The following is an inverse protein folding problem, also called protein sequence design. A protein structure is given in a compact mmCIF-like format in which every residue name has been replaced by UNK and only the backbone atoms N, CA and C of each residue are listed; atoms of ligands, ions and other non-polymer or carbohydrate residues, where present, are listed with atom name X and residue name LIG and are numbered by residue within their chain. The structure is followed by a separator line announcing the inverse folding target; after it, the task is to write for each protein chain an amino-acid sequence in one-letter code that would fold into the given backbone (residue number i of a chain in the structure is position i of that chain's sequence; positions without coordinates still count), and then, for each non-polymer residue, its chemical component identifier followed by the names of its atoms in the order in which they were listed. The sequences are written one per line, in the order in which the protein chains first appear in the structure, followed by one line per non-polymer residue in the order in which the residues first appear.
data_IF_133367679561
#
_entry.id   IF_133367679561
#
_cell.length_a   1.000
_cell.length_b   1.000
_cell.length_c   1.000
_cell.angle_alpha   90.00
_cell.angle_beta   90.00
_cell.angle_gamma   90.00
#
_symmetry.space_group_name_H-M   'P 1'
#
loop_
_entity.id
_entity.type
_entity.pdbx_description
1 polymer ?
#
# COMPACT_ATOMS: atom_id res chain seq x y z
N UNK A 1 -20.70 -9.73 4.95
CA UNK A 1 -21.35 -8.20 4.14
C UNK A 1 -20.25 -7.06 5.29
N UNK A 2 -19.53 -6.47 5.27
CA UNK A 2 -19.52 -5.43 6.29
C UNK A 2 -20.47 -3.90 6.28
N UNK A 3 -21.01 -3.60 7.10
CA UNK A 3 -22.25 -2.91 7.01
C UNK A 3 -20.96 -1.37 6.52
N UNK A 4 -21.73 -0.79 5.83
CA UNK A 4 -21.15 0.29 5.34
C UNK A 4 -22.16 1.52 6.35
N UNK A 5 -21.21 1.94 6.92
CA UNK A 5 -21.76 3.31 7.72
C UNK A 5 -22.39 4.26 6.90
N UNK A 6 -23.84 4.27 6.87
CA UNK A 6 -24.10 4.88 5.85
C UNK A 6 -24.70 6.35 6.37
N UNK A 7 -23.78 7.12 7.08
CA UNK A 7 -24.00 8.39 7.57
C UNK A 7 -22.41 9.19 7.49
N UNK A 8 -21.79 8.49 6.53
CA UNK A 8 -20.39 9.27 6.38
C UNK A 8 -20.07 9.83 5.17
N UNK A 9 -20.33 11.19 5.62
CA UNK A 9 -19.85 11.87 4.32
C UNK A 9 -18.03 12.30 4.11
N UNK A 10 -17.38 11.96 3.31
CA UNK A 10 -16.13 12.78 3.13
C UNK A 10 -15.48 14.19 3.56
N UNK A 11 -15.26 14.65 4.56
CA UNK A 11 -15.07 15.94 4.76
C UNK A 11 -13.47 16.48 3.63
N UNK A 12 -14.62 17.14 2.29
CA UNK A 12 -13.87 18.18 1.30
C UNK A 12 -12.82 18.80 2.36
N UNK A 13 -11.44 18.84 2.28
CA UNK A 13 -10.04 19.59 2.81
C UNK A 13 -9.60 20.87 1.87
N UNK A 14 -9.67 22.07 2.60
CA UNK A 14 -9.15 23.14 1.81
C UNK A 14 -7.69 22.17 1.00
N UNK A 15 -6.59 21.67 1.17
CA UNK A 15 -5.82 21.37 0.51
C UNK A 15 -6.39 20.06 -0.48
N UNK A 16 -5.78 20.08 -1.51
CA UNK A 16 -6.40 18.94 -2.79
C UNK A 16 -5.06 18.12 -3.07
N UNK A 17 -5.32 16.98 -3.64
CA UNK A 17 -4.29 15.94 -3.62
C UNK A 17 -3.58 16.86 -4.80
N UNK A 18 -4.02 17.73 -5.50
CA UNK A 18 -3.34 18.72 -6.79
C UNK A 18 -2.30 19.51 -5.82
N UNK A 19 -2.44 20.04 -4.65
CA UNK A 19 -1.74 21.35 -4.03
C UNK A 19 -0.85 20.64 -3.66
N UNK A 20 -1.10 19.24 -2.90
CA UNK A 20 0.25 18.80 -2.65
C UNK A 20 1.33 17.94 -3.60
N UNK A 21 0.69 17.37 -4.87
CA UNK A 21 1.55 17.49 -5.68
C UNK A 21 2.21 18.34 -6.26
N UNK A 22 2.01 19.66 -7.31
CA UNK A 22 2.18 20.87 -6.92
C UNK A 22 3.50 21.23 -6.00
N UNK A 23 2.92 20.85 -4.87
CA UNK A 23 4.26 21.24 -3.35
C UNK A 23 5.44 20.46 -3.70
N UNK A 24 4.88 18.96 -4.02
CA UNK A 24 6.17 18.14 -4.08
C UNK A 24 6.92 17.54 -5.56
N UNK A 25 6.22 18.80 -6.57
CA UNK A 25 7.24 18.26 -7.82
C UNK A 25 6.92 16.60 -8.42
N UNK A 26 6.10 15.88 -7.86
CA UNK A 26 6.08 15.07 -8.42
C UNK A 26 4.35 14.22 -7.44
N UNK A 27 4.05 13.21 -8.71
CA UNK A 27 2.65 13.06 -8.28
C UNK A 27 2.56 11.38 -7.36
N UNK A 28 1.69 11.09 -6.33
CA UNK A 28 1.85 10.38 -5.76
C UNK A 28 0.68 8.95 -6.22
N UNK A 29 1.52 8.01 -5.92
CA UNK A 29 0.87 6.28 -6.09
C UNK A 29 1.48 5.19 -4.95
N UNK A 30 1.37 4.14 -5.34
CA UNK A 30 1.47 3.56 -5.06
C UNK A 30 1.44 2.25 -5.37
N UNK A 31 3.40 1.21 -4.89
CA UNK A 31 3.78 0.42 -5.85
C UNK A 31 3.83 -1.02 -4.91
N UNK A 32 2.95 -1.69 -5.09
CA UNK A 32 2.42 -2.65 -5.00
C UNK A 32 2.75 -3.90 -4.94
N UNK A 33 4.06 -4.76 -4.20
CA UNK A 33 5.15 -5.65 -4.18
C UNK A 33 4.07 -6.72 -3.85
N UNK A 34 3.60 -8.51 -4.64
CA UNK A 34 3.88 -9.23 -4.47
C UNK A 34 4.41 -10.74 -4.68
N UNK A 35 4.17 -11.36 -4.56
CA UNK A 35 4.82 -12.63 -4.70
C UNK A 35 5.70 -13.20 -3.61
N UNK A 36 6.01 -14.59 -3.61
CA UNK A 36 6.15 -15.84 -2.84
C UNK A 36 7.48 -15.51 -1.16
N UNK A 37 7.05 -15.84 -0.04
CA UNK A 37 8.06 -15.43 1.10
C UNK A 37 9.55 -16.02 0.25
N UNK A 38 10.52 -15.16 0.65
CA UNK A 38 11.91 -15.31 0.29
C UNK A 38 11.78 -14.64 -1.37
N UNK A 39 11.16 -14.18 -2.11
CA UNK A 39 11.50 -14.20 -3.50
C UNK A 39 12.02 -12.85 -3.92
N UNK A 40 12.05 -12.11 -2.88
CA UNK A 40 13.27 -10.83 -2.82
C UNK A 40 12.39 -9.22 -2.88
N UNK A 41 11.07 -9.65 -2.21
CA UNK A 41 10.40 -8.05 -2.54
C UNK A 41 10.69 -7.26 -1.29
N UNK A 42 11.22 -7.05 -0.03
CA UNK A 42 11.46 -6.46 0.38
C UNK A 42 12.87 -6.15 -0.12
N UNK A 43 13.88 -6.54 -0.48
CA UNK A 43 15.10 -6.49 -0.96
C UNK A 43 14.82 -5.17 -1.81
N UNK A 44 13.74 -5.38 -2.97
CA UNK A 44 13.68 -4.65 -4.01
C UNK A 44 13.03 -3.29 -3.30
N UNK A 45 12.14 -3.49 -2.47
CA UNK A 45 11.13 -2.80 -2.22
C UNK A 45 12.25 -1.51 -1.45
N UNK A 46 12.93 -1.99 -0.69
CA UNK A 46 14.04 -1.03 0.05
C UNK A 46 15.07 -0.49 -1.19
N UNK A 47 15.02 -1.00 -2.70
CA UNK A 47 16.23 -0.44 -3.01
C UNK A 47 15.62 0.71 -3.83
N UNK A 48 13.81 0.19 -4.32
CA UNK A 48 12.95 1.20 -4.60
C UNK A 48 12.78 2.35 -3.68
N UNK A 49 12.52 2.49 -3.16
CA UNK A 49 12.21 3.11 -2.00
C UNK A 49 13.52 4.18 -1.81
N UNK A 50 14.81 3.76 -1.50
CA UNK A 50 16.28 4.36 -1.50
C UNK A 50 16.39 5.33 -2.74
N UNK A 51 16.31 4.84 -4.27
CA UNK A 51 16.51 5.34 -5.49
C UNK A 51 15.25 6.16 -5.67
N UNK A 52 14.09 6.41 -5.02
CA UNK A 52 13.19 7.24 -5.45
C UNK A 52 13.36 8.41 -4.17
N UNK A 53 13.80 7.69 -3.33
CA UNK A 53 14.12 9.30 -1.82
C UNK A 53 15.67 9.90 -2.47
N UNK A 54 16.39 9.45 -3.00
CA UNK A 54 17.73 10.26 -3.80
C UNK A 54 16.72 10.86 -4.95
N UNK A 55 16.17 10.67 -5.33
CA UNK A 55 15.39 11.93 -6.70
C UNK A 55 14.82 13.15 -6.00
N UNK A 56 14.71 13.17 -4.46
CA UNK A 56 13.79 13.71 -4.14
C UNK A 56 12.64 13.23 -3.73
N UNK A 57 11.95 12.20 -3.98
CA UNK A 57 10.78 12.15 -4.36
C UNK A 57 10.43 11.58 -2.69
N UNK A 58 8.78 11.92 -2.16
CA UNK A 58 8.72 11.32 -0.69
C UNK A 58 8.23 10.27 -0.89
N UNK A 59 8.68 9.16 -0.15
CA UNK A 59 8.76 7.92 -0.26
C UNK A 59 7.93 7.42 1.45
N UNK A 60 7.20 6.21 1.18
CA UNK A 60 7.46 5.31 2.30
C UNK A 60 6.90 3.73 1.91
N UNK A 61 8.03 3.03 2.76
CA UNK A 61 7.60 1.65 2.98
C UNK A 61 6.93 0.97 3.70
N UNK A 62 5.31 0.29 3.81
CA UNK A 62 5.30 -0.51 4.14
C UNK A 62 5.15 -1.92 3.96
N UNK A 63 6.09 -2.42 4.98
CA UNK A 63 6.20 -3.60 5.32
C UNK A 63 5.16 -4.54 6.20
N UNK A 64 4.43 -5.91 5.25
CA UNK A 64 3.79 -6.46 5.96
C UNK A 64 3.97 -7.37 7.09
N UNK A 65 4.81 -7.33 7.53
CA UNK A 65 5.43 -7.68 9.13
C UNK A 65 5.60 -6.59 9.79
N UNK A 66 6.26 -5.52 9.29
CA UNK A 66 6.27 -3.92 10.44
C UNK A 66 4.98 -3.75 10.73
N UNK A 67 4.01 -3.80 9.97
CA UNK A 67 2.70 -3.59 10.61
C UNK A 67 2.08 -4.03 11.37
N UNK A 68 2.15 -5.19 11.42
CA UNK A 68 1.81 -6.12 12.80
C UNK A 68 2.81 -5.62 13.99
N UNK A 69 3.53 -4.79 14.10
CA UNK A 69 4.11 -4.34 15.81
C UNK A 69 2.93 -3.33 16.22
N UNK A 70 2.23 -2.82 15.01
CA UNK A 70 1.33 -1.02 15.47
C UNK A 70 -0.03 -1.63 14.94
N UNK A 71 -0.36 -1.23 13.92
CA UNK A 71 -1.79 -1.30 13.19
C UNK A 71 -2.19 -2.57 13.26
N UNK A 72 -1.71 -3.38 12.84
CA UNK A 72 -1.95 -4.70 13.13
C UNK A 72 -1.64 -5.93 13.95
N UNK A 73 -1.43 -5.66 15.13
CA UNK A 73 -1.40 -6.14 16.41
C UNK A 73 -1.94 -7.24 17.10
N UNK A 74 -3.53 -6.98 16.50
CA UNK A 74 -4.84 -7.71 16.85
C UNK A 74 -4.68 -9.12 16.36
N UNK A 75 -3.76 -8.83 14.34
CA UNK A 75 -4.16 -9.87 13.71
C UNK A 75 -2.74 -10.95 14.18
N UNK A 76 -4.16 -12.01 14.06
CA UNK A 76 -3.10 -13.35 13.81
C UNK A 76 -2.25 -13.68 12.25
N UNK A 77 -2.55 -14.97 12.23
CA UNK A 77 -2.00 -15.47 10.82
C UNK A 77 -2.88 -16.14 9.88
N UNK A 78 -4.22 -16.41 10.22
CA UNK A 78 -5.61 -16.81 9.48
C UNK A 78 -5.58 -16.55 8.76
N UNK A 79 -6.61 -17.02 7.79
CA UNK A 79 -6.97 -16.89 6.03
C UNK A 79 -7.48 -15.06 6.35
N UNK A 80 -8.51 -15.24 7.20
CA UNK A 80 -8.92 -13.94 7.64
C UNK A 80 -8.25 -12.49 8.12
N UNK A 81 -7.66 -12.76 9.13
CA UNK A 81 -6.68 -12.27 9.59
C UNK A 81 -5.76 -11.98 8.77
N UNK A 82 -5.13 -12.87 7.91
CA UNK A 82 -4.38 -12.16 6.50
C UNK A 82 -4.94 -11.12 5.39
N UNK A 83 -6.39 -11.63 5.03
CA UNK A 83 -7.14 -10.81 4.47
C UNK A 83 -7.25 -9.04 5.14
N UNK A 84 -7.48 -9.29 6.52
CA UNK A 84 -8.13 -8.15 6.87
C UNK A 84 -6.77 -7.16 7.22
N UNK A 85 -5.63 -7.69 7.25
CA UNK A 85 -4.03 -7.01 7.07
C UNK A 85 -3.98 -6.38 5.71
N UNK A 86 -3.89 -7.39 4.75
CA UNK A 86 -4.15 -6.68 3.66
C UNK A 86 -4.75 -5.34 3.60
N UNK A 87 -5.98 -5.60 3.87
CA UNK A 87 -7.26 -4.69 3.98
C UNK A 87 -6.77 -3.70 4.92
N UNK A 88 -6.21 -3.35 5.79
CA UNK A 88 -6.12 -2.19 6.49
C UNK A 88 -4.75 -1.65 6.04
N UNK A 89 -3.86 -2.23 5.31
CA UNK A 89 -2.24 -2.05 4.98
C UNK A 89 -2.68 -1.23 3.66
N UNK A 90 -4.04 -1.52 2.38
CA UNK A 90 -4.32 -0.85 1.39
C UNK A 90 -5.18 0.43 2.16
N UNK A 91 -5.93 0.68 2.65
CA UNK A 91 -6.72 1.61 3.67
C UNK A 91 -5.55 2.91 4.24
N UNK A 92 -4.46 2.09 4.80
CA UNK A 92 -3.68 3.11 4.94
C UNK A 92 -2.36 3.71 3.38
N UNK A 93 -2.29 2.48 2.89
CA UNK A 93 -1.69 3.59 1.26
C UNK A 93 -2.35 4.24 0.76
N UNK A 94 -3.53 4.32 0.85
CA UNK A 94 -4.91 4.89 0.32
C UNK A 94 -4.53 6.74 0.64
N UNK A 95 -4.89 6.26 2.01
CA UNK A 95 -4.61 7.61 2.81
C UNK A 95 -3.26 8.63 2.24
N UNK A 96 -2.21 7.88 2.15
CA UNK A 96 -0.70 8.03 2.30
C UNK A 96 -0.46 8.43 0.82
N UNK A 97 -1.04 7.90 -0.11
CA UNK A 97 -1.46 8.49 -1.80
C UNK A 97 -1.63 9.41 -1.58
N UNK A 98 -2.85 9.74 -1.18
CA UNK A 98 -4.14 11.06 -1.09
C UNK A 98 -3.12 12.29 -0.37
N UNK A 99 -2.53 11.76 0.53
CA UNK A 99 -1.55 12.62 1.05
C UNK A 99 0.10 13.24 0.41
N UNK A 100 0.20 12.59 -0.65
CA UNK A 100 0.87 13.35 -1.82
C UNK A 100 2.34 11.97 -1.63
N UNK A 101 2.27 11.28 -1.07
CA UNK A 101 3.66 10.41 -0.48
C UNK A 101 3.51 8.97 -1.86
N UNK A 102 4.55 9.07 -2.44
CA UNK A 102 4.83 7.08 -3.03
C UNK A 102 5.23 6.04 -2.31
N UNK A 103 4.25 5.05 -2.22
CA UNK A 103 3.83 3.89 -1.09
C UNK A 103 4.34 2.85 -1.78
N UNK A 104 5.25 2.32 -1.13
CA UNK A 104 5.74 0.96 -1.41
C UNK A 104 5.03 -0.04 -0.76
N UNK A 105 4.13 -0.84 -0.93
CA UNK A 105 3.89 -1.97 -0.28
C UNK A 105 4.08 -3.19 0.13
N UNK A 106 5.37 -3.75 0.59
CA UNK A 106 5.81 -5.08 0.55
C UNK A 106 5.39 -6.13 1.50
N UNK A 107 4.03 -6.70 1.11
CA UNK A 107 3.50 -7.96 1.58
C UNK A 107 2.92 -8.98 0.98
N UNK A 108 3.04 -10.59 2.02
CA UNK A 108 2.42 -11.45 1.40
C UNK A 108 1.16 -11.12 0.98
N UNK A 109 0.38 -11.43 -0.33
CA UNK A 109 -0.36 -10.84 -1.05
C UNK A 109 -1.05 -12.10 -2.16
N UNK A 110 -0.52 -13.78 -1.28
CA UNK A 110 -0.85 -14.36 -2.53
C UNK A 110 -1.83 -14.48 -3.80
N UNK A 111 -3.37 -14.11 -2.31
CA UNK A 111 -4.56 -14.31 -2.68
C UNK A 111 -5.01 -13.09 -3.93
N UNK A 112 -5.50 -13.50 -5.38
CA UNK A 112 -5.15 -12.31 -6.31
C UNK A 112 -7.18 -11.89 -6.10
N UNK A 113 -7.98 -12.06 -4.79
CA UNK A 113 -9.19 -11.56 -4.55
C UNK A 113 -8.52 -10.11 -3.61
N UNK A 114 -7.52 -10.70 -2.13
CA UNK A 114 -7.03 -9.75 -1.51
C UNK A 114 -6.27 -8.68 -2.43
N UNK A 115 -5.59 -9.11 -3.63
CA UNK A 115 -4.50 -7.83 -4.62
C UNK A 115 -5.68 -7.26 -5.17
N UNK A 116 -6.96 -7.81 -5.60
CA UNK A 116 -8.14 -6.95 -6.24
C UNK A 116 -8.89 -6.16 -5.32
N UNK A 117 -8.93 -6.77 -4.12
CA UNK A 117 -9.60 -5.57 -3.16
C UNK A 117 -9.05 -4.19 -2.58
N UNK A 118 -7.30 -4.53 -2.86
CA UNK A 118 -6.38 -3.43 -2.21
C UNK A 118 -6.65 -2.59 -3.42
N UNK A 119 -6.63 -2.66 -4.39
CA UNK A 119 -6.81 -2.36 -5.89
C UNK A 119 -8.14 -1.18 -5.87
N UNK A 120 -9.14 -1.59 -5.19
CA UNK A 120 -9.98 -1.18 -5.34
C UNK A 120 -9.99 0.41 -4.23
N UNK A 121 -9.15 0.27 -3.11
CA UNK A 121 -8.85 1.46 -2.37
C UNK A 121 -8.39 2.92 -3.04
N UNK A 122 -8.12 2.82 -4.22
CA UNK A 122 -7.12 3.17 -5.43
C UNK A 122 -7.89 4.01 -6.18
N UNK A 123 -7.30 5.14 -6.59
CA UNK A 123 -7.84 6.04 -8.19
C UNK A 123 -7.54 5.44 -8.97
N UNK A 124 -8.36 4.96 -10.01
CA UNK A 124 -7.78 5.07 -11.75
C UNK A 124 -6.16 5.52 -11.95
N UNK A 125 -5.06 4.70 -11.92
CA UNK A 125 -3.76 4.49 -12.47
C UNK A 125 -3.08 4.53 -10.87
N UNK A 126 -3.57 4.91 -9.55
CA UNK A 126 -2.80 5.24 -8.54
C UNK A 126 -1.93 3.99 -8.06
N UNK A 127 -2.83 2.66 -8.51
CA UNK A 127 -2.27 0.92 -8.01
C UNK A 127 -1.71 0.25 -8.68
N UNK A 128 -0.10 0.42 -8.56
CA UNK A 128 1.04 -0.18 -9.56
C UNK A 128 1.35 -1.82 -8.95
N UNK A 129 0.87 -2.99 -9.73
CA UNK A 129 1.10 -3.85 -9.17
C UNK A 129 2.49 -4.81 -9.69
N UNK A 130 3.61 -5.20 -8.98
CA UNK A 130 4.71 -5.43 -9.03
C UNK A 130 4.74 -6.88 -8.39
N UNK A 131 4.36 -8.09 -9.85
CA UNK A 131 4.73 -9.90 -9.53
C UNK A 131 6.59 -9.61 -9.32
N UNK A 132 6.49 -10.10 -7.68
CA UNK A 132 8.33 -10.49 -7.82
C UNK A 132 8.54 -12.47 -8.34
N UNK A 133 8.79 -12.28 -9.44
CA UNK A 133 8.08 -13.82 -9.73
C UNK A 133 9.70 -14.11 -9.96
N UNK A 134 9.88 -15.67 -8.34
CA UNK A 134 10.90 -16.08 -8.34
C UNK A 134 10.64 -17.84 -8.07
N UNK A 135 11.26 -18.38 -8.54
CA UNK A 135 10.65 -19.89 -8.30
C UNK A 135 11.21 -19.88 -6.98
N UNK A 136 10.95 -21.34 -6.31
CA UNK A 136 11.04 -21.71 -5.28
C UNK A 136 11.82 -22.93 -4.70
N UNK A 137 12.90 -23.23 -6.50
CA UNK A 137 13.98 -24.08 -6.39
C UNK A 137 14.82 -23.15 -6.55
#
# INVERSE_FOLDING_TARGET
MVEINRNLTWQDTKVTRHDRSEMNQHESFCLWFTGLSGSGKSTIATAVERSLHLQGIRTYLLDGDNVRHGLCSDLGFSAEDRKENIRRIAQVAGLMVDGGSVVIVAAISPNQQDRQMAREVFQNNDFVEIFVDCPVD
#
